data_IF_561650800325
#
_entry.id   IF_561650800325
#
_cell.length_a   1.000
_cell.length_b   1.000
_cell.length_c   1.000
_cell.angle_alpha   90.00
_cell.angle_beta   90.00
_cell.angle_gamma   90.00
#
_symmetry.space_group_name_H-M   'P 1'
#
loop_
_entity.id
_entity.type
_entity.pdbx_description
1 polymer ?
#
# COMPACT_ATOMS: atom_id res chain seq x y z
N UNK A 1 -5.19 20.66 8.14
CA UNK A 1 -3.53 19.98 7.56
C UNK A 1 -3.95 20.68 6.10
N UNK A 2 -3.23 21.65 5.85
CA UNK A 2 -2.89 21.87 4.45
C UNK A 2 -1.41 21.42 4.32
N UNK A 3 -1.07 20.18 3.98
CA UNK A 3 0.24 19.33 3.85
C UNK A 3 1.08 20.26 3.23
N UNK A 4 2.53 21.05 3.65
CA UNK A 4 3.47 21.67 3.47
C UNK A 4 4.53 20.65 2.14
N UNK A 5 4.28 19.20 2.38
CA UNK A 5 5.43 18.31 2.14
C UNK A 5 5.42 17.96 0.49
N UNK A 6 4.39 18.50 -0.31
CA UNK A 6 4.36 18.10 -1.50
C UNK A 6 4.24 18.72 -2.87
N UNK A 7 4.43 20.60 -2.46
CA UNK A 7 4.46 20.90 -3.30
C UNK A 7 5.28 21.52 -4.30
N UNK A 8 6.53 20.08 -4.47
CA UNK A 8 7.61 19.84 -5.24
C UNK A 8 7.43 18.88 -6.48
N UNK A 9 5.95 18.51 -6.28
CA UNK A 9 5.44 17.54 -7.52
C UNK A 9 3.75 18.10 -8.20
N UNK A 10 3.65 18.18 -9.27
CA UNK A 10 2.11 18.18 -9.86
C UNK A 10 1.89 17.40 -9.12
N UNK A 11 0.35 17.78 -9.10
CA UNK A 11 -1.37 16.55 -9.08
C UNK A 11 -1.42 15.65 -9.39
N UNK A 12 -1.22 15.94 -10.53
CA UNK A 12 -1.16 14.66 -11.96
C UNK A 12 -0.40 13.52 -11.41
N UNK A 13 0.95 13.84 -11.37
CA UNK A 13 1.95 12.22 -10.60
C UNK A 13 1.53 12.16 -9.52
N UNK A 14 0.91 12.80 -8.58
CA UNK A 14 0.63 12.46 -7.48
C UNK A 14 -0.49 11.49 -7.12
N UNK A 15 -1.42 11.46 -8.13
CA UNK A 15 -2.33 10.69 -8.49
C UNK A 15 -1.94 9.67 -9.05
N UNK A 16 -1.29 9.67 -10.33
CA UNK A 16 -0.42 8.69 -10.81
C UNK A 16 -0.35 7.61 -10.04
N UNK A 17 0.71 8.43 -8.64
CA UNK A 17 1.46 7.49 -7.93
C UNK A 17 0.44 6.42 -6.80
N UNK A 18 -0.48 7.52 -6.69
CA UNK A 18 -1.39 7.01 -5.28
C UNK A 18 -2.40 5.52 -6.42
N UNK A 19 -2.90 5.91 -7.62
CA UNK A 19 -3.16 4.92 -8.19
C UNK A 19 -2.72 3.90 -8.88
N UNK A 20 -1.15 3.97 -9.03
CA UNK A 20 -0.39 2.88 -9.12
C UNK A 20 0.23 1.42 -8.28
N UNK A 21 -0.40 2.35 -6.79
CA UNK A 21 -0.02 1.83 -5.50
C UNK A 21 -0.96 1.05 -4.90
N UNK A 22 -2.51 1.73 -5.11
CA UNK A 22 -3.50 0.16 -4.74
C UNK A 22 -3.61 -0.35 -5.68
N UNK A 23 -3.23 -0.25 -7.19
CA UNK A 23 -3.09 -1.47 -8.25
C UNK A 23 -2.27 -2.18 -7.79
N UNK A 24 -1.11 -1.62 -7.48
CA UNK A 24 0.39 -2.66 -7.22
C UNK A 24 -0.12 -3.38 -5.78
N UNK A 25 -0.23 -2.59 -5.12
CA UNK A 25 -0.92 -3.12 -3.58
C UNK A 25 -2.23 -4.49 -3.83
N UNK A 26 -3.41 -4.37 -4.26
CA UNK A 26 -3.98 -5.48 -4.47
C UNK A 26 -3.29 -6.49 -5.09
N UNK A 27 -2.82 -6.31 -6.45
CA UNK A 27 -2.60 -7.88 -7.06
C UNK A 27 -1.19 -8.58 -6.61
N UNK A 28 -0.13 -7.60 -5.79
CA UNK A 28 0.54 -8.59 -4.70
C UNK A 28 0.22 -9.03 -3.24
N UNK A 29 -0.84 -9.33 -3.34
CA UNK A 29 -1.57 -9.19 -1.67
C UNK A 29 -0.80 -10.86 -1.41
N UNK A 30 -1.22 -11.82 -2.82
CA UNK A 30 -0.97 -12.79 -2.44
C UNK A 30 0.86 -13.25 -2.41
N UNK A 31 1.39 -12.23 -2.91
CA UNK A 31 3.03 -12.37 -2.56
C UNK A 31 3.15 -11.92 -1.15
N UNK A 32 2.38 -10.75 -0.94
CA UNK A 32 2.58 -10.93 0.92
C UNK A 32 2.29 -11.50 2.22
N UNK A 33 1.05 -12.21 2.03
CA UNK A 33 0.87 -13.99 2.60
C UNK A 33 2.07 -14.92 2.41
N UNK A 34 2.85 -14.45 1.27
CA UNK A 34 4.04 -15.82 1.42
C UNK A 34 5.66 -15.02 2.27
N UNK A 35 5.25 -14.10 2.52
CA UNK A 35 6.55 -13.30 3.54
C UNK A 35 6.71 -14.12 4.35
N UNK A 36 8.15 -14.79 4.40
CA UNK A 36 8.72 -15.26 5.64
C UNK A 36 9.05 -14.43 6.33
N UNK A 37 9.28 -15.02 8.00
CA UNK A 37 8.86 -14.17 9.18
C UNK A 37 10.26 -13.21 9.22
N UNK A 38 10.08 -11.37 9.47
CA UNK A 38 10.63 -10.62 9.62
C UNK A 38 10.46 -10.07 10.54
N UNK A 39 11.85 -9.07 11.18
CA UNK A 39 11.72 -8.33 12.78
C UNK A 39 10.38 -6.91 12.02
N UNK A 40 10.00 -6.72 13.36
CA UNK A 40 9.10 -5.55 13.20
C UNK A 40 9.93 -4.27 13.44
N UNK A 41 10.09 -3.49 13.11
CA UNK A 41 11.32 -2.02 13.33
C UNK A 41 10.37 -0.55 13.31
N UNK A 42 9.15 -0.38 12.32
CA UNK A 42 8.17 1.02 12.72
C UNK A 42 6.98 0.35 13.53
N UNK A 43 6.12 1.15 13.56
CA UNK A 43 4.75 1.22 14.89
C UNK A 43 3.55 0.29 13.81
N UNK A 44 4.10 -0.13 12.24
CA UNK A 44 3.25 -0.22 11.42
C UNK A 44 3.90 -0.73 10.35
N UNK A 45 3.19 -2.25 9.75
CA UNK A 45 3.95 -3.31 9.00
C UNK A 45 3.48 -3.63 7.81
N UNK A 46 3.90 -4.59 7.04
CA UNK A 46 2.86 -5.25 5.79
C UNK A 46 2.37 -6.62 5.78
N UNK A 47 2.98 -7.39 7.28
CA UNK A 47 2.71 -8.73 7.44
C UNK A 47 1.23 -8.70 7.50
N UNK A 48 0.48 -9.81 6.70
CA UNK A 48 -1.00 -10.15 7.08
C UNK A 48 -0.67 -10.82 8.19
N UNK A 49 -0.25 -11.76 8.76
CA UNK A 49 -0.29 -12.41 9.95
C UNK A 49 -0.51 -11.67 11.29
N UNK A 50 0.21 -10.33 11.22
CA UNK A 50 0.06 -9.69 12.76
C UNK A 50 -0.16 -8.35 12.15
N UNK A 51 0.05 -7.25 11.54
CA UNK A 51 -1.13 -5.88 11.62
C UNK A 51 -1.69 -6.26 10.59
N UNK A 52 -1.07 -5.83 8.83
CA UNK A 52 -2.17 -5.44 7.53
C UNK A 52 -2.82 -6.71 7.09
N UNK A 53 -3.74 -7.16 7.69
CA UNK A 53 -4.49 -7.90 7.28
C UNK A 53 -5.48 -7.47 5.65
N UNK A 54 -5.76 -7.97 4.65
CA UNK A 54 -5.89 -7.42 3.84
C UNK A 54 -6.46 -8.47 2.74
N UNK A 55 -7.85 -9.04 1.75
CA UNK A 55 -8.01 -10.11 1.40
C UNK A 55 -7.27 -10.59 0.00
N UNK A 56 -6.60 -11.50 -0.16
CA UNK A 56 -6.39 -11.81 -1.62
C UNK A 56 -6.83 -11.34 -2.63
N UNK A 57 -8.07 -11.61 -2.81
CA UNK A 57 -9.17 -11.40 -3.49
C UNK A 57 -9.97 -10.01 -3.09
N UNK A 58 -9.83 -9.15 -3.84
CA UNK A 58 -10.47 -7.93 -3.51
C UNK A 58 -10.75 -7.24 -5.21
N UNK A 59 -11.74 -6.33 -4.89
CA UNK A 59 -12.28 -5.35 -6.47
C UNK A 59 -11.12 -4.57 -6.64
N UNK A 60 -10.23 -4.98 -5.79
CA UNK A 60 -8.96 -3.50 -6.78
C UNK A 60 -9.20 -2.17 -6.36
N UNK A 61 -9.82 -1.92 -5.39
CA UNK A 61 -10.57 -0.46 -5.64
C UNK A 61 -10.81 0.26 -6.75
N UNK A 62 -11.35 -0.44 -7.54
CA UNK A 62 -12.58 -0.17 -8.82
C UNK A 62 -13.79 0.13 -8.12
N UNK A 63 -14.30 1.08 -8.54
CA UNK A 63 -15.64 1.70 -9.35
C UNK A 63 -16.34 0.71 -10.12
#
# INVERSE_FOLDING_TARGET
MKGKFFNQYPIEDLKLWVNKFFKLWCINQRKRERYAPSFHLDDENLDPKTWCRFPILSGGYKK
#
